data_IF_850450945606
#
_entry.id   IF_850450945606
#
_cell.length_a   1.000
_cell.length_b   1.000
_cell.length_c   1.000
_cell.angle_alpha   90.00
_cell.angle_beta   90.00
_cell.angle_gamma   90.00
#
_symmetry.space_group_name_H-M   'P 1'
#
loop_
_entity.id
_entity.type
_entity.pdbx_description
1 polymer ?
#
# COMPACT_ATOMS: atom_id res chain seq x y z
N UNK A 1 -31.65 -11.00 21.68
CA UNK A 1 -30.95 -9.99 21.51
C UNK A 1 -29.00 -10.34 21.44
N UNK A 2 -28.78 -10.18 20.21
CA UNK A 2 -27.39 -10.48 19.66
C UNK A 2 -26.47 -8.54 19.92
N UNK A 3 -25.61 -8.71 20.50
CA UNK A 3 -25.02 -7.77 21.18
C UNK A 3 -24.07 -8.00 19.65
N UNK A 4 -24.19 -6.67 18.49
CA UNK A 4 -23.41 -6.30 17.87
C UNK A 4 -22.17 -5.98 17.95
N UNK A 5 -21.18 -6.49 18.31
CA UNK A 5 -20.00 -6.21 18.45
C UNK A 5 -18.55 -5.64 17.20
N UNK A 6 -18.61 -4.79 17.95
CA UNK A 6 -18.05 -3.38 16.99
C UNK A 6 -16.71 -3.83 17.18
N UNK A 7 -15.86 -4.16 15.51
CA UNK A 7 -15.49 -4.48 14.91
C UNK A 7 -15.23 -3.48 13.38
N UNK A 8 -14.36 -2.10 13.64
CA UNK A 8 -14.16 -1.25 11.96
C UNK A 8 -12.76 -2.04 11.75
N UNK A 9 -13.19 -3.59 11.35
CA UNK A 9 -12.17 -4.27 10.68
C UNK A 9 -12.26 -3.90 8.88
N UNK A 10 -12.10 -3.42 7.92
CA UNK A 10 -12.12 -3.18 6.68
C UNK A 10 -12.85 -4.74 6.08
N UNK A 11 -13.55 -4.45 6.19
CA UNK A 11 -14.81 -5.95 5.76
C UNK A 11 -14.47 -5.43 3.57
N UNK A 12 -13.74 -6.19 3.52
CA UNK A 12 -13.83 -6.51 2.01
C UNK A 12 -15.01 -7.71 2.09
N UNK A 13 -16.17 -7.07 0.89
CA UNK A 13 -16.88 -8.07 0.90
C UNK A 13 -17.06 -8.25 -0.73
N UNK A 14 -17.69 -9.57 -0.89
CA UNK A 14 -17.70 -10.15 -2.12
C UNK A 14 -19.25 -9.25 -2.84
N UNK A 15 -20.00 -9.41 -2.26
CA UNK A 15 -21.55 -8.58 -2.48
C UNK A 15 -21.78 -7.40 -2.06
N UNK A 16 -22.45 -6.98 -2.84
CA UNK A 16 -23.07 -5.66 -2.26
C UNK A 16 -24.48 -6.11 -1.18
N UNK A 17 -23.82 -5.05 0.33
CA UNK A 17 -25.01 -5.27 1.02
C UNK A 17 -26.27 -4.94 1.00
N UNK A 18 -27.60 -5.03 1.57
CA UNK A 18 -28.36 -3.96 1.62
C UNK A 18 -28.14 -2.59 1.57
N UNK A 19 -28.61 -1.78 0.63
CA UNK A 19 -28.20 -0.23 0.95
C UNK A 19 -29.15 0.75 1.36
N UNK A 20 -29.35 1.50 2.40
CA UNK A 20 -30.11 2.30 1.99
C UNK A 20 -30.03 3.99 1.19
N UNK A 21 -31.77 4.07 0.77
CA UNK A 21 -30.96 5.54 -0.33
C UNK A 21 -30.13 6.56 0.34
N UNK A 22 -29.62 7.36 -0.91
CA UNK A 22 -28.89 8.71 -0.02
C UNK A 22 -30.00 9.88 0.43
N UNK A 23 -29.64 9.94 1.49
CA UNK A 23 -30.76 11.38 1.88
C UNK A 23 -30.35 12.27 0.97
N UNK A 24 -31.62 13.27 0.69
CA UNK A 24 -31.37 14.25 -0.35
C UNK A 24 -30.56 15.16 -0.25
N UNK A 25 -30.23 15.69 1.16
CA UNK A 25 -29.35 16.48 1.26
C UNK A 25 -27.91 16.29 1.52
N UNK A 26 -27.57 14.81 1.38
CA UNK A 26 -26.37 14.41 1.33
C UNK A 26 -25.47 14.61 -0.07
N UNK A 27 -24.06 15.23 -0.28
CA UNK A 27 -23.75 15.09 -1.59
C UNK A 27 -23.54 14.07 -1.89
N UNK A 28 -24.08 13.96 -3.62
CA UNK A 28 -23.66 12.64 -4.06
C UNK A 28 -22.28 12.19 -4.80
N UNK A 29 -21.84 11.07 -4.48
CA UNK A 29 -20.78 10.87 -4.67
C UNK A 29 -20.70 9.67 -5.78
N UNK A 30 -21.49 9.46 -6.54
CA UNK A 30 -21.77 7.87 -7.03
C UNK A 30 -21.02 8.18 -8.32
N UNK A 31 -20.16 7.34 -8.83
CA UNK A 31 -19.32 7.31 -10.11
C UNK A 31 -17.76 8.06 -10.11
N UNK A 32 -17.67 8.71 -8.80
CA UNK A 32 -16.34 9.33 -8.43
C UNK A 32 -15.36 8.08 -8.06
N UNK A 33 -13.91 8.60 -8.82
CA UNK A 33 -12.89 6.94 -8.88
C UNK A 33 -11.92 7.89 -7.95
N UNK A 34 -10.89 6.92 -7.53
CA UNK A 34 -10.21 6.96 -7.19
C UNK A 34 -9.13 5.96 -7.04
N UNK A 35 -7.84 6.24 -7.58
CA UNK A 35 -7.31 4.79 -7.79
C UNK A 35 -8.11 3.82 -8.57
N UNK A 36 -8.52 2.63 -8.10
CA UNK A 36 -8.82 1.56 -8.42
C UNK A 36 -10.29 1.89 -7.76
N UNK A 37 -10.47 2.51 -6.87
CA UNK A 37 -12.01 2.56 -6.30
C UNK A 37 -12.66 3.21 -6.54
N UNK A 38 -14.13 3.16 -6.94
CA UNK A 38 -15.63 3.38 -7.41
C UNK A 38 -16.60 3.34 -6.41
N UNK A 39 -16.76 4.79 -6.03
CA UNK A 39 -18.18 4.42 -5.69
C UNK A 39 -19.10 4.47 -6.01
N UNK A 40 -20.23 3.47 -5.25
CA UNK A 40 -20.97 3.01 -6.34
C UNK A 40 -22.84 3.36 -5.56
N UNK A 41 -22.20 3.59 -4.02
CA UNK A 41 -23.73 3.63 -3.35
C UNK A 41 -23.19 4.41 -1.98
N UNK A 42 -23.98 5.43 -1.52
CA UNK A 42 -24.48 6.14 0.19
C UNK A 42 -24.37 4.95 1.02
N UNK A 43 -23.68 4.86 2.00
CA UNK A 43 -23.90 3.81 3.20
C UNK A 43 -24.65 4.40 4.57
N UNK A 44 -23.77 5.05 4.84
CA UNK A 44 -24.41 6.53 5.93
C UNK A 44 -23.48 7.39 6.57
N UNK A 45 -24.08 8.56 7.85
CA UNK A 45 -23.20 9.64 7.95
C UNK A 45 -21.96 8.98 8.47
N UNK A 46 -20.65 9.76 8.28
CA UNK A 46 -19.48 9.27 9.22
C UNK A 46 -20.06 9.67 11.04
N UNK A 47 -19.25 8.93 11.78
CA UNK A 47 -19.23 8.52 12.79
C UNK A 47 -19.21 9.78 13.84
N UNK A 48 -18.30 10.84 12.93
CA UNK A 48 -18.28 12.34 13.75
C UNK A 48 -19.81 13.30 12.97
N UNK A 49 -20.53 12.81 12.10
CA UNK A 49 -21.36 13.56 11.49
C UNK A 49 -20.88 14.29 10.35
N UNK A 50 -19.59 15.25 10.34
CA UNK A 50 -19.52 15.75 9.26
C UNK A 50 -18.84 15.27 7.89
N UNK A 51 -19.37 14.65 7.39
CA UNK A 51 -18.95 13.68 6.33
C UNK A 51 -20.25 12.38 6.13
N UNK A 52 -19.76 11.90 4.87
CA UNK A 52 -20.46 10.60 4.43
C UNK A 52 -19.01 9.38 4.24
N UNK A 53 -19.96 8.28 4.77
CA UNK A 53 -19.25 6.85 4.47
C UNK A 53 -20.27 6.20 3.02
N UNK A 54 -19.45 5.91 1.93
CA UNK A 54 -19.84 4.96 1.25
C UNK A 54 -19.48 3.91 0.75
N UNK A 55 -20.11 2.89 -0.11
CA UNK A 55 -19.94 1.85 -0.30
C UNK A 55 -18.81 2.08 -2.00
N UNK A 56 -17.61 1.47 -2.10
CA UNK A 56 -16.60 1.81 -3.24
C UNK A 56 -16.26 0.35 -3.97
N UNK A 57 -16.66 0.12 -5.41
CA UNK A 57 -16.22 -1.50 -5.73
C UNK A 57 -15.05 -0.89 -6.02
N UNK A 58 -13.99 -1.89 -5.77
CA UNK A 58 -12.56 -1.76 -6.62
C UNK A 58 -12.58 -2.29 -8.04
N UNK A 59 -11.44 -2.09 -8.74
CA UNK A 59 -11.65 -2.83 -10.21
C UNK A 59 -11.04 -4.49 -10.09
N UNK A 60 -10.68 -5.05 -8.85
CA UNK A 60 -11.05 -6.13 -9.16
C UNK A 60 -12.35 -7.27 -8.46
N UNK A 61 -13.42 -6.14 -8.35
CA UNK A 61 -14.66 -6.51 -8.48
C UNK A 61 -15.25 -6.24 -6.46
N UNK A 62 -14.12 -6.41 -5.92
CA UNK A 62 -14.41 -6.40 -4.49
C UNK A 62 -15.16 -4.95 -3.69
N UNK A 63 -16.02 -4.38 -2.61
CA UNK A 63 -15.77 -3.87 -2.47
C UNK A 63 -15.73 -3.52 -0.82
N UNK A 64 -15.75 -2.45 -0.47
CA UNK A 64 -15.23 -1.97 0.91
C UNK A 64 -15.91 -0.40 1.18
N UNK A 65 -16.14 -0.04 2.44
CA UNK A 65 -16.39 1.06 2.81
C UNK A 65 -15.38 2.66 2.76
N UNK A 66 -15.34 3.56 2.38
CA UNK A 66 -14.81 4.70 2.36
C UNK A 66 -15.40 6.16 2.68
N UNK A 67 -14.52 6.88 2.83
CA UNK A 67 -14.96 8.45 2.75
C UNK A 67 -14.71 9.01 2.03
N UNK A 68 -15.58 10.03 1.33
CA UNK A 68 -15.16 10.57 -0.28
C UNK A 68 -14.20 11.90 -0.04
N UNK A 69 -13.83 12.17 1.65
CA UNK A 69 -13.31 13.37 2.13
C UNK A 69 -12.65 14.26 1.50
N UNK A 70 -11.97 13.46 0.27
CA UNK A 70 -10.54 14.34 -0.23
C UNK A 70 -10.26 13.52 -1.56
N UNK A 71 -10.88 13.85 -2.77
CA UNK A 71 -11.07 13.03 -4.03
C UNK A 71 -10.60 14.23 -4.96
N UNK A 72 -10.66 15.05 -4.42
CA UNK A 72 -9.83 16.67 -5.18
C UNK A 72 -8.57 17.10 -4.76
N UNK A 73 -7.74 16.32 -3.73
CA UNK A 73 -6.70 17.31 -3.16
C UNK A 73 -5.76 16.57 -2.58
N UNK A 74 -5.53 15.51 -2.79
CA UNK A 74 -4.17 14.59 -2.19
C UNK A 74 -3.71 13.61 -3.72
N UNK A 75 -2.55 13.79 -4.14
CA UNK A 75 -2.29 13.01 -5.44
C UNK A 75 -1.34 11.45 -4.61
N UNK A 76 -2.90 10.54 -3.86
CA UNK A 76 -2.76 9.43 -3.75
C UNK A 76 -2.66 8.54 -4.95
N UNK A 77 -1.96 7.84 -5.19
CA UNK A 77 -1.96 7.60 -6.68
C UNK A 77 -2.57 6.10 -7.03
N UNK A 78 -2.66 5.33 -6.34
CA UNK A 78 -3.49 4.01 -6.49
C UNK A 78 -4.56 3.29 -5.28
N UNK A 79 -5.18 3.88 -4.48
CA UNK A 79 -6.29 3.30 -3.92
C UNK A 79 -6.54 2.46 -4.46
N UNK A 80 -7.12 0.85 -3.46
CA UNK A 80 -7.58 -0.20 -4.07
C UNK A 80 -7.84 -0.67 -2.77
N UNK A 81 -8.25 -1.95 -2.86
CA UNK A 81 -9.20 -2.70 -1.69
C UNK A 81 -7.77 -3.07 -0.71
N UNK A 82 -8.50 -3.75 0.41
CA UNK A 82 -7.08 -4.80 1.39
C UNK A 82 -7.22 -5.83 0.65
N UNK A 83 -7.57 -6.64 -0.06
CA UNK A 83 -7.17 -7.81 -0.93
C UNK A 83 -5.67 -6.97 -1.70
N UNK A 84 -6.04 -6.78 -2.93
CA UNK A 84 -5.28 -5.81 -3.49
C UNK A 84 -4.40 -5.60 -3.29
N UNK A 85 -4.18 -4.78 -1.90
CA UNK A 85 -3.30 -4.00 -0.96
C UNK A 85 -2.20 -5.11 -0.69
N UNK A 86 -2.49 -6.66 -0.59
CA UNK A 86 -1.51 -7.12 -0.06
C UNK A 86 -1.45 -8.38 -1.36
N UNK A 87 -1.91 -8.52 -2.41
CA UNK A 87 -1.75 -9.10 -3.65
C UNK A 87 0.06 -8.41 -4.61
N UNK A 88 0.63 -9.12 -4.06
CA UNK A 88 1.60 -8.55 -5.14
C UNK A 88 3.24 -9.83 -4.19
N UNK A 89 4.15 -9.83 -4.23
CA UNK A 89 5.07 -10.42 -4.27
C UNK A 89 5.69 -9.94 -2.24
N UNK A 90 5.99 -10.95 -1.51
CA UNK A 90 6.34 -10.54 -0.23
C UNK A 90 7.73 -10.04 -0.01
N UNK A 91 8.23 -9.45 0.62
CA UNK A 91 9.48 -8.95 0.41
C UNK A 91 10.19 -10.43 0.71
N UNK A 92 10.39 -10.95 1.08
CA UNK A 92 10.82 -12.97 0.56
C UNK A 92 10.83 -12.74 -0.87
N UNK A 93 9.81 -13.08 -1.55
CA UNK A 93 10.23 -13.02 -2.74
C UNK A 93 10.97 -12.12 -3.97
N UNK A 94 11.24 -10.76 -3.40
CA UNK A 94 11.77 -9.73 -4.16
C UNK A 94 13.48 -9.86 -3.53
N UNK A 95 13.72 -10.14 -2.11
CA UNK A 95 14.55 -10.25 -1.60
C UNK A 95 15.94 -10.83 -2.45
N UNK A 96 15.91 -11.52 -2.92
CA UNK A 96 17.23 -12.27 -4.10
C UNK A 96 17.35 -11.44 -5.32
N UNK A 97 16.25 -11.16 -5.56
CA UNK A 97 16.40 -9.96 -6.78
C UNK A 97 17.02 -8.65 -6.18
N UNK A 98 16.48 -8.08 -5.04
CA UNK A 98 17.03 -6.86 -4.63
C UNK A 98 18.82 -7.00 -4.13
N UNK A 99 18.56 -8.20 -3.55
CA UNK A 99 20.53 -8.66 -3.28
C UNK A 99 21.40 -8.38 -4.47
N UNK A 100 21.49 -8.88 -5.73
CA UNK A 100 21.64 -9.43 -6.53
C UNK A 100 21.66 -8.38 -7.53
N UNK A 101 20.62 -7.01 -7.45
CA UNK A 101 20.96 -5.37 -7.68
C UNK A 101 22.03 -5.21 -6.73
N UNK A 102 21.88 -5.05 -5.54
CA UNK A 102 23.03 -4.58 -4.89
C UNK A 102 24.38 -4.84 -5.14
N UNK A 103 24.68 -6.42 -5.27
CA UNK A 103 25.59 -6.84 -5.69
C UNK A 103 26.20 -6.50 -6.97
N UNK A 104 25.14 -6.48 -8.23
CA UNK A 104 25.73 -5.97 -9.10
C UNK A 104 26.13 -4.27 -9.07
N UNK A 105 25.97 -3.45 -8.59
CA UNK A 105 26.09 -2.48 -7.70
C UNK A 105 27.45 -2.03 -7.27
N UNK A 106 28.24 -3.06 -6.38
CA UNK A 106 29.54 -3.25 -5.47
C UNK A 106 30.22 -3.29 -6.65
N UNK A 107 30.04 -4.33 -8.15
CA UNK A 107 30.59 -4.96 -8.95
C UNK A 107 31.13 -3.85 -10.30
N UNK A 108 29.97 -2.91 -10.40
CA UNK A 108 30.07 -1.29 -11.03
C UNK A 108 30.95 -0.18 -10.18
N UNK A 109 30.80 -0.33 -9.25
CA UNK A 109 32.01 0.52 -8.50
C UNK A 109 33.27 -0.48 -8.50
N UNK A 110 33.61 -1.36 -9.13
CA UNK A 110 34.63 -2.08 -8.71
C UNK A 110 35.11 -3.04 -7.78
N UNK A 111 34.44 -3.13 -6.87
CA UNK A 111 34.77 -4.38 -5.41
C UNK A 111 34.92 -6.06 -6.51
N UNK A 112 35.82 -6.19 -5.80
CA UNK A 112 35.83 -7.75 -6.70
C UNK A 112 34.86 -8.75 -5.73
N UNK A 113 34.84 -10.38 -6.13
CA UNK A 113 34.02 -11.03 -5.30
C UNK A 113 34.43 -11.16 -4.10
N UNK A 114 35.22 -11.70 -3.77
CA UNK A 114 36.04 -11.35 -2.47
C UNK A 114 36.05 -10.02 -1.73
N UNK A 115 35.62 -9.13 -2.09
CA UNK A 115 35.21 -7.77 -1.10
C UNK A 115 33.77 -8.00 -0.93
N UNK A 116 33.47 -8.15 -1.60
CA UNK A 116 31.68 -8.52 -2.01
C UNK A 116 31.08 -8.87 -0.68
N UNK A 117 31.83 -10.59 -0.67
CA UNK A 117 31.74 -11.73 0.06
C UNK A 117 32.15 -11.00 1.41
N UNK A 118 33.24 -10.30 2.08
CA UNK A 118 33.93 -10.20 3.24
C UNK A 118 32.38 -8.74 3.93
N UNK A 119 32.02 -7.91 2.68
CA UNK A 119 30.92 -6.83 2.89
C UNK A 119 29.70 -7.39 2.81
N UNK A 120 29.02 -8.54 2.63
CA UNK A 120 28.10 -9.48 3.04
C UNK A 120 28.07 -10.07 4.46
N UNK A 121 29.42 -10.65 4.74
CA UNK A 121 29.64 -10.97 6.08
C UNK A 121 29.61 -10.20 7.61
N UNK A 122 29.84 -9.11 7.05
CA UNK A 122 30.20 -7.93 7.81
C UNK A 122 28.74 -7.31 8.20
N UNK A 123 27.79 -7.35 7.05
CA UNK A 123 26.22 -6.93 7.26
C UNK A 123 26.00 -5.12 7.42
N UNK A 124 25.46 -5.38 8.53
CA UNK A 124 25.31 -3.94 9.12
C UNK A 124 26.33 -2.51 9.96
N UNK A 125 27.87 -3.84 9.60
CA UNK A 125 28.50 -2.80 9.54
C UNK A 125 29.33 -2.21 8.89
N UNK A 126 28.68 -2.45 7.53
CA UNK A 126 29.41 -1.78 6.49
C UNK A 126 28.68 -1.20 5.89
N UNK A 127 28.64 0.21 6.07
CA UNK A 127 27.92 1.26 4.70
C UNK A 127 28.84 1.25 3.27
N UNK A 128 27.68 0.79 2.26
CA UNK A 128 27.90 0.80 1.11
C UNK A 128 26.65 1.72 0.25
N UNK A 129 26.02 2.91 0.88
CA UNK A 129 25.09 3.17 0.40
C UNK A 129 25.83 4.53 -0.09
N UNK A 130 25.84 5.28 -1.35
CA UNK A 130 26.28 6.25 -1.65
C UNK A 130 28.17 6.66 -1.34
N UNK A 131 28.21 5.44 -1.06
CA UNK A 131 30.44 5.08 -1.26
C UNK A 131 30.74 4.65 -2.39
N UNK A 132 32.21 5.38 -2.27
CA UNK A 132 33.32 5.07 -3.72
C UNK A 132 33.77 3.76 -3.27
N UNK A 133 34.34 2.57 -3.84
CA UNK A 133 34.77 1.61 -4.10
C UNK A 133 36.03 1.66 -2.39
N UNK A 134 37.01 2.85 -2.50
CA UNK A 134 38.12 2.52 -1.61
C UNK A 134 36.94 3.15 -0.32
N UNK A 135 36.11 3.88 -0.12
CA UNK A 135 35.61 3.88 1.25
C UNK A 135 35.00 2.77 1.25
N UNK A 136 34.19 2.02 0.58
CA UNK A 136 33.87 0.73 1.18
C UNK A 136 35.23 -0.20 1.60
N UNK A 137 36.20 -0.37 1.09
CA UNK A 137 37.45 -1.11 1.23
C UNK A 137 38.16 -1.07 2.69
N UNK A 138 38.00 0.32 3.25
CA UNK A 138 38.73 1.23 4.22
C UNK A 138 37.58 0.53 5.72
N UNK A 139 36.38 0.16 5.42
CA UNK A 139 35.50 -0.16 6.46
C UNK A 139 36.09 -1.90 6.18
N UNK A 140 36.20 -2.53 5.27
CA UNK A 140 36.17 -4.09 5.59
C UNK A 140 38.08 -4.67 4.96
N UNK A 141 38.73 -3.52 5.49
CA UNK A 141 40.19 -3.74 5.60
C UNK A 141 40.60 -4.41 6.82
#
# INVERSE_FOLDING_TARGET
MATMSDATTALTFDRLPNLSPRPENAADHTGKRRGRMTAIAWCRPSRSGKGTVWVCRCDCGLFEYRRPGTWASKPFPEDRCRTCLHTGPNASDTAPVRLQRWVDGLRRLGLTEAEIVRVQALGTKVETRDKTATQIRAQIS
#
